data_IF_996170711819
#
_entry.id   IF_996170711819
#
_cell.length_a   1.000
_cell.length_b   1.000
_cell.length_c   1.000
_cell.angle_alpha   90.00
_cell.angle_beta   90.00
_cell.angle_gamma   90.00
#
_symmetry.space_group_name_H-M   'P 1'
#
loop_
_entity.id
_entity.type
_entity.pdbx_description
1 polymer ?
#
# COMPACT_ATOMS: atom_id res chain seq x y z
N UNK A 1 16.87 -12.53 -20.23
CA UNK A 1 15.82 -11.54 -20.42
C UNK A 1 15.71 -11.76 -18.46
N UNK A 2 16.35 -10.66 -17.86
CA UNK A 2 15.60 -10.48 -16.33
C UNK A 2 14.45 -10.11 -16.30
N UNK A 3 13.76 -10.50 -15.58
CA UNK A 3 12.22 -10.54 -15.02
C UNK A 3 11.83 -9.31 -14.48
N UNK A 4 13.02 -8.42 -14.07
CA UNK A 4 12.95 -7.03 -13.47
C UNK A 4 12.64 -6.02 -14.58
N UNK A 5 13.17 -6.30 -15.44
CA UNK A 5 13.22 -5.16 -16.83
C UNK A 5 11.55 -5.11 -17.59
N UNK A 6 11.31 -6.89 -17.53
CA UNK A 6 9.79 -6.77 -18.16
C UNK A 6 8.52 -6.09 -16.92
N UNK A 7 8.94 -5.81 -16.01
CA UNK A 7 8.07 -5.57 -14.67
C UNK A 7 8.21 -3.98 -15.09
N UNK A 8 8.63 -3.39 -15.01
CA UNK A 8 8.67 -1.86 -15.03
C UNK A 8 8.12 -1.07 -16.20
N UNK A 9 7.74 -1.65 -17.28
CA UNK A 9 6.94 -1.28 -18.63
C UNK A 9 6.15 -2.18 -19.35
N UNK A 10 4.87 -2.65 -18.12
CA UNK A 10 3.80 -2.96 -19.02
C UNK A 10 3.50 -2.12 -20.17
N UNK A 11 3.20 -2.76 -21.85
CA UNK A 11 2.84 -1.59 -22.54
C UNK A 11 1.50 -1.59 -23.00
N UNK A 12 0.48 -2.32 -22.07
CA UNK A 12 -1.00 -2.27 -22.39
C UNK A 12 -1.18 -1.76 -21.06
N UNK A 13 -2.83 -1.02 -21.03
CA UNK A 13 -3.62 -0.37 -20.02
C UNK A 13 -4.91 -0.99 -19.86
N UNK A 14 -4.92 -1.25 -18.32
CA UNK A 14 -5.90 -2.13 -17.89
C UNK A 14 -7.14 -0.89 -17.77
N UNK A 15 -7.53 -1.02 -19.06
CA UNK A 15 -8.39 0.66 -19.08
C UNK A 15 -9.97 0.16 -18.61
N UNK A 16 -10.47 -0.59 -17.97
CA UNK A 16 -11.94 -1.13 -17.75
C UNK A 16 -11.79 -1.95 -16.24
N UNK A 17 -10.17 -1.54 -15.65
CA UNK A 17 -10.26 -2.26 -14.41
C UNK A 17 -10.58 -1.53 -13.21
N UNK A 18 -11.53 -1.91 -12.65
CA UNK A 18 -11.98 -0.98 -11.47
C UNK A 18 -11.32 -1.36 -10.23
N UNK A 19 -11.07 -2.70 -10.03
CA UNK A 19 -11.02 -3.15 -8.93
C UNK A 19 -9.30 -4.32 -8.84
N UNK A 20 -9.03 -3.90 -8.12
CA UNK A 20 -7.43 -4.94 -8.65
C UNK A 20 -7.00 -6.04 -6.65
N UNK A 21 -7.00 -6.71 -6.55
CA UNK A 21 -6.53 -7.29 -5.77
C UNK A 21 -4.60 -7.70 -5.67
N UNK A 22 -4.00 -7.46 -4.91
CA UNK A 22 -2.75 -8.05 -4.77
C UNK A 22 -2.28 -8.68 -4.27
N UNK A 23 -1.62 -9.87 -3.86
CA UNK A 23 -0.68 -11.01 -3.48
C UNK A 23 0.84 -9.91 -3.54
N UNK A 24 1.60 -9.12 -2.51
CA UNK A 24 3.06 -9.07 -2.66
C UNK A 24 3.51 -8.79 -1.61
N UNK A 25 4.56 -8.23 -1.71
CA UNK A 25 5.69 -8.13 -0.59
C UNK A 25 6.44 -6.47 -0.83
N UNK A 26 6.91 -5.44 0.04
CA UNK A 26 7.24 -4.08 -0.21
C UNK A 26 8.96 -4.66 0.41
N UNK A 27 9.44 -5.66 0.72
CA UNK A 27 11.02 -6.08 0.91
C UNK A 27 11.73 -6.30 -0.29
N UNK A 28 11.45 -6.26 -1.15
CA UNK A 28 12.31 -6.64 -2.10
C UNK A 28 12.02 -5.32 -3.41
N UNK A 29 13.29 -4.63 -4.36
CA UNK A 29 12.65 -3.86 -5.31
C UNK A 29 11.65 -4.86 -6.46
N UNK A 30 12.34 -5.93 -7.04
CA UNK A 30 11.15 -6.00 -8.23
C UNK A 30 9.64 -6.35 -7.81
N UNK A 31 9.08 -6.70 -6.33
CA UNK A 31 7.48 -6.33 -6.02
C UNK A 31 7.16 -5.10 -5.90
N UNK A 32 7.92 -4.21 -5.35
CA UNK A 32 7.95 -2.55 -5.30
C UNK A 32 7.26 -1.80 -6.80
N UNK A 33 8.36 -2.38 -8.00
CA UNK A 33 8.64 -1.77 -8.89
C UNK A 33 7.52 -2.53 -9.66
N UNK A 34 7.03 -4.28 -9.70
CA UNK A 34 6.11 -4.46 -10.07
C UNK A 34 4.74 -3.63 -9.77
N UNK A 35 4.36 -3.88 -8.55
CA UNK A 35 2.95 -2.98 -7.79
C UNK A 35 2.71 -1.43 -8.30
N UNK A 36 4.36 -1.09 -8.58
CA UNK A 36 3.52 0.42 -9.23
C UNK A 36 3.77 0.31 -10.79
N UNK A 37 4.26 -0.33 -11.70
CA UNK A 37 3.49 -0.84 -12.71
C UNK A 37 2.11 -0.89 -12.85
N UNK A 38 2.24 -2.18 -12.15
CA UNK A 38 0.36 -2.29 -11.84
C UNK A 38 -0.65 -1.40 -11.93
N UNK A 39 -0.68 0.04 -10.78
CA UNK A 39 -1.49 1.04 -10.79
C UNK A 39 -1.29 1.88 -11.51
N UNK A 40 0.03 1.97 -12.12
CA UNK A 40 0.33 2.89 -13.24
C UNK A 40 -0.45 2.64 -14.60
N UNK A 41 -0.73 1.48 -14.68
CA UNK A 41 -1.38 0.42 -15.98
C UNK A 41 -2.86 0.47 -15.39
N UNK A 42 -3.61 1.09 -14.39
CA UNK A 42 -4.88 1.06 -14.07
C UNK A 42 -5.52 2.26 -13.56
N UNK A 43 -5.46 3.11 -14.73
CA UNK A 43 -5.86 4.38 -14.35
C UNK A 43 -7.39 4.25 -13.90
N UNK A 44 -8.10 3.56 -14.08
CA UNK A 44 -9.57 3.97 -13.89
C UNK A 44 -10.05 2.84 -12.56
N UNK A 45 -8.68 2.90 -11.82
CA UNK A 45 -8.69 1.82 -10.66
C UNK A 45 -9.30 2.60 -9.47
N UNK A 46 -10.41 2.17 -8.57
CA UNK A 46 -11.44 2.59 -7.95
C UNK A 46 -11.01 1.96 -6.71
N UNK A 47 -10.65 0.73 -6.37
CA UNK A 47 -10.74 -0.28 -5.67
C UNK A 47 -9.41 -0.78 -5.11
N UNK A 48 -8.37 -0.62 -4.42
CA UNK A 48 -7.12 -1.19 -4.21
C UNK A 48 -6.87 -2.85 -3.10
N UNK A 49 -7.16 -3.70 -3.41
CA UNK A 49 -6.74 -4.42 -2.19
C UNK A 49 -5.14 -5.23 -2.20
N UNK A 50 -4.47 -5.22 -1.30
CA UNK A 50 -3.14 -5.16 -1.02
C UNK A 50 -3.31 -6.74 0.38
N UNK A 51 -2.48 -7.69 -0.13
CA UNK A 51 -2.37 -8.98 0.99
C UNK A 51 -0.89 -8.60 0.58
N UNK A 52 -0.49 -8.45 1.95
CA UNK A 52 1.30 -8.22 2.46
C UNK A 52 1.48 -9.72 2.80
N UNK A 53 2.71 -10.05 2.24
CA UNK A 53 3.52 -11.40 2.47
C UNK A 53 4.81 -10.74 2.84
N UNK A 54 4.72 -11.48 4.57
CA UNK A 54 5.82 -10.91 5.36
C UNK A 54 6.95 -12.40 5.44
N UNK A 55 6.81 -13.54 4.69
CA UNK A 55 7.68 -14.33 5.13
C UNK A 55 8.78 -14.03 4.79
N UNK A 56 9.48 -12.19 4.32
CA UNK A 56 10.84 -12.04 4.34
C UNK A 56 10.84 -10.72 4.78
N UNK A 57 12.62 -10.51 5.11
CA UNK A 57 12.82 -9.74 5.91
C UNK A 57 12.96 -8.32 4.81
N UNK A 58 13.07 -7.18 4.89
CA UNK A 58 13.16 -6.00 4.42
C UNK A 58 14.28 -5.42 3.38
N UNK A 59 15.21 -6.18 2.71
CA UNK A 59 16.26 -6.41 2.13
C UNK A 59 17.02 -4.92 1.81
N UNK A 60 16.01 -4.38 1.03
CA UNK A 60 16.13 -3.40 0.30
C UNK A 60 15.30 -1.87 0.50
N UNK A 61 15.64 -0.58 1.19
CA UNK A 61 14.98 0.29 1.29
C UNK A 61 14.60 1.42 0.15
N UNK A 62 13.41 1.49 -0.23
CA UNK A 62 13.36 2.36 -1.48
C UNK A 62 12.86 3.44 -0.55
N UNK A 63 13.88 4.04 -0.58
CA UNK A 63 14.10 5.52 0.08
C UNK A 63 12.42 6.11 -0.56
N UNK A 64 12.36 7.23 0.20
CA UNK A 64 10.81 7.88 0.06
C UNK A 64 10.79 8.76 -1.32
N UNK A 65 12.25 9.67 -2.05
CA UNK A 65 12.72 9.76 -3.53
C UNK A 65 12.53 8.83 -4.57
N UNK A 66 12.85 8.02 -4.20
CA UNK A 66 12.65 6.93 -5.19
C UNK A 66 11.30 6.43 -5.31
N UNK A 67 10.46 5.68 -4.37
CA UNK A 67 9.27 5.10 -4.35
C UNK A 67 8.16 6.47 -5.42
N UNK A 68 8.63 7.84 -4.87
CA UNK A 68 7.41 8.96 -5.07
C UNK A 68 8.06 9.13 -6.42
N UNK A 69 9.53 9.09 -7.44
CA UNK A 69 9.47 8.64 -8.51
C UNK A 69 8.81 7.87 -9.43
N UNK A 70 8.62 6.96 -8.86
CA UNK A 70 7.43 6.18 -9.74
C UNK A 70 6.44 6.36 -9.92
N UNK A 71 5.49 7.22 -9.04
CA UNK A 71 4.29 7.56 -9.37
C UNK A 71 4.38 8.69 -10.17
N UNK A 72 3.79 8.42 -11.16
CA UNK A 72 3.30 9.41 -12.57
C UNK A 72 2.09 10.12 -12.57
N UNK A 73 1.43 11.28 -12.82
CA UNK A 73 0.96 11.75 -12.99
C UNK A 73 -0.13 11.26 -13.60
N UNK A 74 -1.79 11.30 -13.05
CA UNK A 74 -2.99 10.49 -13.13
C UNK A 74 -3.15 8.99 -12.68
N UNK A 75 -2.10 8.35 -11.81
CA UNK A 75 -2.00 7.16 -11.56
C UNK A 75 -2.97 7.04 -9.88
N UNK A 76 -3.78 6.39 -9.88
CA UNK A 76 -4.66 6.31 -8.89
C UNK A 76 -5.40 7.40 -8.78
N UNK A 77 -5.91 8.15 -9.86
CA UNK A 77 -6.63 9.43 -9.74
C UNK A 77 -7.78 8.95 -9.69
N UNK A 78 -8.81 7.96 -9.57
CA UNK A 78 -10.48 7.23 -9.36
C UNK A 78 -10.36 6.32 -8.10
N UNK A 79 -9.18 6.55 -7.24
CA UNK A 79 -8.89 5.35 -6.34
C UNK A 79 -9.71 6.33 -4.93
N UNK A 80 -10.46 5.46 -4.98
CA UNK A 80 -11.47 5.73 -3.63
C UNK A 80 -11.36 4.87 -2.68
N UNK A 81 -10.95 3.41 -2.59
CA UNK A 81 -10.80 2.52 -1.15
C UNK A 81 -9.35 1.75 -1.37
N UNK A 82 -8.74 1.63 -0.57
CA UNK A 82 -7.23 0.75 -0.44
C UNK A 82 -7.73 0.25 1.07
N UNK A 83 -7.59 -1.32 0.64
CA UNK A 83 -7.40 -2.29 1.65
C UNK A 83 -5.95 -2.77 1.51
N UNK A 84 -5.19 -2.89 2.95
CA UNK A 84 -3.66 -3.29 3.36
C UNK A 84 -4.47 -4.33 4.56
N UNK A 85 -3.59 -5.57 4.36
CA UNK A 85 -4.04 -6.51 4.97
C UNK A 85 -2.14 -7.27 5.19
N UNK A 86 -1.85 -7.48 6.70
CA UNK A 86 -1.18 -8.10 6.98
C UNK A 86 0.37 -7.09 7.02
N UNK A 87 0.10 -5.91 7.47
CA UNK A 87 1.05 -4.78 7.40
C UNK A 87 2.49 -4.81 8.83
N UNK A 88 3.29 -4.54 8.62
CA UNK A 88 4.40 -4.82 9.66
C UNK A 88 4.80 -3.37 9.76
N UNK A 89 4.78 -2.37 9.18
CA UNK A 89 5.02 -0.64 9.07
C UNK A 89 6.58 -0.76 9.16
N UNK A 90 7.14 -1.39 8.03
CA UNK A 90 8.24 -1.40 7.29
C UNK A 90 8.35 -0.39 6.44
N UNK A 91 9.71 0.51 6.61
CA UNK A 91 9.80 1.67 5.97
C UNK A 91 9.29 2.07 4.05
N UNK A 92 9.23 0.77 3.64
CA UNK A 92 8.70 0.67 2.26
C UNK A 92 6.97 0.90 2.33
N UNK A 93 6.25 0.21 3.24
CA UNK A 93 4.96 -0.20 2.84
C UNK A 93 4.42 1.47 3.84
N UNK A 94 5.27 2.00 4.76
CA UNK A 94 5.01 3.00 5.11
C UNK A 94 4.89 4.01 4.54
N UNK A 95 6.23 4.37 3.53
CA UNK A 95 6.21 5.25 2.16
C UNK A 95 5.34 4.77 1.12
N UNK A 96 4.82 3.73 1.34
CA UNK A 96 3.34 3.32 -0.18
C UNK A 96 2.33 4.27 0.64
N UNK A 97 2.12 4.03 1.82
CA UNK A 97 0.35 4.64 2.34
C UNK A 97 1.13 6.08 2.26
N UNK A 98 2.09 6.37 2.86
CA UNK A 98 1.65 7.77 2.70
C UNK A 98 1.69 8.96 1.33
N UNK A 99 2.18 8.21 0.23
CA UNK A 99 2.15 8.71 -1.24
C UNK A 99 0.77 8.16 -2.03
N UNK A 100 0.14 6.94 -1.34
CA UNK A 100 -1.40 7.25 -1.77
C UNK A 100 -1.79 7.90 -1.23
N UNK A 101 -1.96 8.27 0.32
CA UNK A 101 -2.57 9.64 1.07
C UNK A 101 -2.31 10.94 0.39
N UNK A 102 -0.92 10.92 0.12
CA UNK A 102 -0.73 12.10 0.03
C UNK A 102 -1.16 12.42 -1.80
N UNK A 103 -1.44 11.69 -2.33
CA UNK A 103 -1.43 12.02 -4.16
C UNK A 103 -3.31 11.04 -4.67
N UNK A 104 -3.61 10.42 -3.85
CA UNK A 104 -4.88 10.05 -4.56
C UNK A 104 -5.87 11.15 -3.95
N UNK A 105 -6.63 11.78 -4.81
CA UNK A 105 -7.52 12.89 -4.49
C UNK A 105 -8.32 12.14 -4.34
N UNK A 106 -9.46 11.62 -4.50
CA UNK A 106 -10.67 11.05 -4.94
C UNK A 106 -10.97 10.06 -3.97
N UNK A 107 -9.69 9.82 -3.09
CA UNK A 107 -9.62 8.82 -1.84
C UNK A 107 -10.73 9.26 -0.90
N UNK A 108 -11.37 7.98 -0.38
CA UNK A 108 -12.96 8.24 0.13
C UNK A 108 -12.06 6.72 1.75
N UNK A 109 -11.42 5.68 1.35
CA UNK A 109 -11.69 5.00 2.58
C UNK A 109 -10.22 4.01 2.50
N UNK A 110 -9.39 4.65 3.81
CA UNK A 110 -8.08 3.24 4.20
C UNK A 110 -8.41 2.44 4.95
N UNK A 111 -8.36 1.43 4.55
CA UNK A 111 -8.82 0.05 5.65
C UNK A 111 -7.27 -0.51 5.90
N UNK A 112 -6.70 -0.70 6.76
CA UNK A 112 -5.78 -1.54 7.58
C UNK A 112 -5.99 -2.50 8.45
N UNK A 113 -5.52 -3.71 8.18
CA UNK A 113 -5.31 -4.55 9.40
C UNK A 113 -3.53 -4.74 9.33
N UNK A 114 -2.93 -5.23 10.45
CA UNK A 114 -1.84 -5.75 11.56
C UNK A 114 -1.53 -7.21 10.89
N UNK A 115 -0.39 -7.65 10.57
CA UNK A 115 0.47 -8.48 10.03
C UNK A 115 0.78 -9.43 11.30
N UNK A 116 0.56 -10.58 11.43
CA UNK A 116 0.94 -11.47 12.10
C UNK A 116 2.61 -11.02 13.26
N UNK A 117 2.32 -10.86 14.35
CA UNK A 117 3.98 -10.79 15.34
C UNK A 117 4.14 -9.25 14.55
N UNK A 118 3.20 -8.82 14.51
CA UNK A 118 3.81 -7.47 13.91
C UNK A 118 4.23 -6.05 15.40
N UNK A 119 5.32 -5.71 15.54
CA UNK A 119 5.73 -5.07 16.90
C UNK A 119 5.46 -3.83 16.92
N UNK A 120 4.40 -2.93 16.29
CA UNK A 120 3.56 -1.97 16.33
C UNK A 120 2.58 -1.89 17.07
N UNK A 121 2.31 -0.83 17.90
CA UNK A 121 1.27 -1.21 18.63
C UNK A 121 0.26 -0.14 17.80
N UNK A 122 -1.03 -0.42 18.16
CA UNK A 122 -2.37 0.13 17.44
C UNK A 122 -2.34 1.73 17.82
N UNK A 123 -1.91 1.95 18.76
CA UNK A 123 -1.99 3.70 18.78
C UNK A 123 -0.95 3.89 18.14
N UNK A 124 0.45 3.42 18.40
CA UNK A 124 1.59 4.28 17.44
C UNK A 124 1.03 3.77 15.78
N UNK A 125 0.54 2.86 15.36
CA UNK A 125 -0.09 2.75 14.18
C UNK A 125 -0.68 3.71 13.52
N UNK A 126 -1.76 4.64 14.61
CA UNK A 126 -2.94 4.92 14.42
C UNK A 126 -2.18 6.64 14.73
N UNK A 127 -1.61 6.87 15.28
CA UNK A 127 -0.47 8.56 15.55
C UNK A 127 0.22 8.30 14.12
N UNK A 128 0.89 7.57 13.58
CA UNK A 128 1.70 7.68 12.12
C UNK A 128 0.83 7.97 11.06
N UNK A 129 -0.24 6.95 10.65
CA UNK A 129 -1.16 7.53 9.99
C UNK A 129 -1.68 8.92 9.77
N UNK A 130 -2.27 9.23 11.32
CA UNK A 130 -2.78 10.35 11.28
C UNK A 130 -1.72 11.85 11.03
N UNK A 131 -0.88 11.62 11.11
CA UNK A 131 0.34 12.69 10.89
C UNK A 131 0.80 12.68 9.35
N UNK A 132 0.13 11.77 8.47
CA UNK A 132 0.29 12.00 7.18
C UNK A 132 -0.48 12.78 5.82
N UNK A 133 0.13 13.52 5.61
CA UNK A 133 -0.74 14.25 4.56
C UNK A 133 -1.69 13.77 3.43
N UNK A 134 -2.66 14.56 3.65
CA UNK A 134 -3.77 13.64 3.05
C UNK A 134 -4.12 14.63 1.92
N UNK A 135 -4.53 14.26 0.46
CA UNK A 135 -4.63 15.05 -0.80
C UNK A 135 -6.18 14.88 -0.47
N UNK A 136 -7.03 14.16 -0.07
CA UNK A 136 -8.64 14.23 0.14
C UNK A 136 -8.97 13.95 1.66
N UNK A 137 -9.59 15.97 1.61
CA UNK A 137 -10.15 15.92 2.99
C UNK A 137 -10.91 14.91 3.43
N UNK A 138 -12.02 14.31 2.47
CA UNK A 138 -13.22 13.47 2.84
C UNK A 138 -12.42 11.76 3.82
N UNK A 139 -11.52 11.71 3.31
CA UNK A 139 -10.48 9.96 3.32
C UNK A 139 -10.96 9.86 4.92
N UNK A 140 -11.95 8.91 5.28
CA UNK A 140 -11.75 7.96 6.55
C UNK A 140 -10.61 6.87 6.72
N UNK A 141 -10.27 7.05 7.69
CA UNK A 141 -9.39 5.76 7.79
C UNK A 141 -9.58 5.25 8.84
N UNK A 142 -10.10 3.80 8.67
CA UNK A 142 -10.19 2.61 9.09
C UNK A 142 -9.59 1.74 9.83
N UNK A 143 -8.90 1.78 10.85
CA UNK A 143 -7.61 1.05 11.23
C UNK A 143 -8.60 -0.22 12.25
N UNK A 144 -8.29 -1.35 11.89
CA UNK A 144 -8.11 -2.49 12.42
C UNK A 144 -7.39 -2.74 13.31
N UNK A 145 -6.80 -2.78 13.91
CA UNK A 145 -5.08 -2.81 14.84
C UNK A 145 -5.50 -4.91 15.17
N UNK A 146 -4.81 -5.22 16.00
CA UNK A 146 -4.61 -6.42 16.33
C UNK A 146 -5.76 -6.77 17.15
N UNK A 147 -6.33 -8.28 17.13
CA UNK A 147 -7.21 -8.56 17.84
C UNK A 147 -6.29 -8.56 19.18
N UNK A 148 -7.21 -8.54 20.27
CA UNK A 148 -6.82 -8.64 21.73
C UNK A 148 -6.55 -10.04 21.64
N UNK A 149 -6.40 -10.71 21.48
CA UNK A 149 -6.51 -12.12 22.02
C UNK A 149 -6.62 -12.28 23.52
N UNK A 150 -7.81 -11.94 24.70
CA UNK A 150 -7.60 -11.95 25.88
C UNK A 150 -8.08 -13.31 26.16
N UNK A 151 -6.70 -13.90 26.44
CA UNK A 151 -6.68 -15.25 27.38
C UNK A 151 -6.97 -15.59 28.56
N UNK A 152 -8.88 -15.61 28.70
CA UNK A 152 -9.26 -16.43 30.18
C UNK A 152 -8.01 -17.07 30.68
N UNK A 153 -7.71 -16.50 31.61
CA UNK A 153 -6.60 -17.54 32.65
C UNK A 153 -7.78 -18.26 33.26
N UNK A 154 -8.28 -19.97 32.74
CA UNK A 154 -8.94 -20.46 33.91
C UNK A 154 -8.44 -20.60 35.58
#
# INVERSE_FOLDING_TARGET
LNGAIILERLQCKFGNLKSLTLYTQFCELPSILSTYCLLRNAPNLERLKILIDNSAEQKFEAHEEFQNSQWTGGMCANLQFVQITGIHWLPNEMTFIELILSKARLFCTLFITHGENCSMSNEDAMNKILSYRRASTCAEILFKGKASVTFFRS
#
